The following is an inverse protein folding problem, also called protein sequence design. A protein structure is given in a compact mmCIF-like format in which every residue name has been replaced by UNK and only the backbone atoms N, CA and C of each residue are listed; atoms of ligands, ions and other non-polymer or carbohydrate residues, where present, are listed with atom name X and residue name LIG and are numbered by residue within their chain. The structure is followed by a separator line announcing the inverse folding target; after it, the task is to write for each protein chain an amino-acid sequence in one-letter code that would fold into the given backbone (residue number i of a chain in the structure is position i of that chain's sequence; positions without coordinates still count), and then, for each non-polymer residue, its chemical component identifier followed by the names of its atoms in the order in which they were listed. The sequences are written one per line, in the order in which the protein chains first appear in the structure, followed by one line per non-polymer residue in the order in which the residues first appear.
data_IF_722877353215
#
_entry.id   IF_722877353215
#
_cell.length_a   1.000
_cell.length_b   1.000
_cell.length_c   1.000
_cell.angle_alpha   90.00
_cell.angle_beta   90.00
_cell.angle_gamma   90.00
#
_symmetry.space_group_name_H-M   'P 1'
#
loop_
_entity.id
_entity.type
_entity.pdbx_description
1 polymer ?
#
# COMPACT_ATOMS: atom_id res chain seq x y z
N UNK A 1 3.42 1.95 11.58
CA UNK A 1 1.52 1.81 11.20
C UNK A 1 1.42 2.99 10.73
N UNK A 2 0.26 2.58 9.64
CA UNK A 2 0.04 3.86 8.91
C UNK A 2 -1.10 4.54 9.74
N UNK A 3 -1.23 5.96 9.20
CA UNK A 3 -1.92 7.06 9.96
C UNK A 3 -3.82 7.02 9.81
N UNK A 4 -3.60 6.70 8.45
CA UNK A 4 -4.26 7.07 7.80
C UNK A 4 -5.13 5.44 7.25
N UNK A 5 -6.16 4.76 7.49
CA UNK A 5 -6.34 3.59 7.52
C UNK A 5 -7.41 3.38 6.03
N UNK A 6 -7.58 4.44 5.59
CA UNK A 6 -8.43 4.84 4.66
C UNK A 6 -7.56 4.66 3.28
N UNK A 7 -6.48 5.39 3.33
CA UNK A 7 -5.18 5.30 2.42
C UNK A 7 -4.85 4.16 1.74
N UNK A 8 -4.23 3.69 3.65
CA UNK A 8 -3.76 2.61 4.12
C UNK A 8 -4.56 1.42 2.74
N UNK A 9 -5.46 1.45 2.85
CA UNK A 9 -6.75 0.30 2.64
C UNK A 9 -6.34 0.42 0.62
N UNK A 10 -6.91 1.96 0.00
CA UNK A 10 -6.85 2.40 -1.14
C UNK A 10 -5.44 1.60 -1.56
N UNK A 11 -4.28 1.89 -0.85
CA UNK A 11 -3.10 1.41 -1.23
C UNK A 11 -2.68 0.18 -1.60
N UNK A 12 -3.30 -0.80 -0.84
CA UNK A 12 -3.35 -2.18 -0.78
C UNK A 12 -3.86 -2.94 -1.93
N UNK A 13 -4.89 -2.39 -1.87
CA UNK A 13 -5.82 -2.60 -2.90
C UNK A 13 -5.01 -2.45 -4.74
N UNK A 14 -3.97 -1.38 -4.77
CA UNK A 14 -3.97 -0.73 -5.76
C UNK A 14 -2.90 -2.28 -5.71
N UNK A 15 -1.89 -2.25 -5.17
CA UNK A 15 -0.71 -3.27 -4.60
C UNK A 15 -1.42 -4.67 -6.19
N UNK A 16 -2.24 -4.62 -4.87
CA UNK A 16 -3.22 -6.58 -5.76
C UNK A 16 -3.77 -6.38 -6.52
N UNK A 17 -4.43 -4.81 -7.36
CA UNK A 17 -4.64 -4.83 -8.83
C UNK A 17 -3.59 -5.28 -9.77
N UNK A 18 -2.73 -4.58 -9.26
CA UNK A 18 -1.03 -4.53 -10.50
C UNK A 18 0.02 -5.71 -9.76
N UNK A 19 -0.30 -6.37 -8.79
CA UNK A 19 0.82 -7.67 -8.54
C UNK A 19 -0.46 -9.04 -8.57
N UNK A 20 -1.51 -8.68 -8.51
CA UNK A 20 -2.41 -10.05 -8.55
C UNK A 20 -2.30 -10.86 -7.19
N UNK A 21 -1.72 -12.26 -7.72
CA UNK A 21 -1.54 -13.07 -6.75
C UNK A 21 0.08 -13.49 -6.48
N UNK A 22 0.76 -12.31 -6.87
CA UNK A 22 1.79 -12.59 -6.54
C UNK A 22 2.57 -12.06 -5.42
N UNK A 23 3.95 -12.13 -5.21
CA UNK A 23 4.80 -12.23 -4.12
C UNK A 23 3.71 -11.41 -2.94
N UNK A 24 3.49 -11.43 -1.83
CA UNK A 24 3.42 -10.80 -1.02
C UNK A 24 3.94 -9.73 -0.64
N UNK A 25 5.21 -9.76 -0.46
CA UNK A 25 6.26 -9.12 0.06
C UNK A 25 6.96 -8.18 -1.19
N UNK A 26 6.22 -8.25 -2.55
CA UNK A 26 5.87 -7.07 -3.60
C UNK A 26 5.20 -6.48 -3.43
N UNK A 27 4.29 -6.86 -2.97
CA UNK A 27 2.74 -6.14 -2.73
C UNK A 27 2.79 -5.16 -1.99
N UNK A 28 3.02 -5.59 -0.70
CA UNK A 28 3.80 -4.92 0.76
C UNK A 28 4.37 -3.44 0.06
N UNK A 29 5.94 -4.00 -0.20
CA UNK A 29 6.58 -2.71 -0.79
C UNK A 29 5.82 -1.72 -1.60
N UNK A 30 5.12 -2.15 -2.63
CA UNK A 30 4.77 -1.31 -3.67
C UNK A 30 3.10 -0.46 -3.05
N UNK A 31 2.55 -1.15 -1.57
CA UNK A 31 1.60 -0.82 -1.17
C UNK A 31 1.95 1.04 -0.06
N UNK A 32 3.36 0.49 0.58
CA UNK A 32 4.03 1.42 1.09
C UNK A 32 4.13 2.36 0.44
N UNK A 33 4.67 2.50 -0.66
CA UNK A 33 5.43 3.35 -1.40
C UNK A 33 4.29 4.15 -2.12
N UNK A 34 3.08 3.32 -2.47
CA UNK A 34 1.91 4.06 -2.76
C UNK A 34 0.84 5.03 -1.59
N UNK A 35 1.29 4.56 -0.61
CA UNK A 35 1.02 5.23 0.70
C UNK A 35 1.40 6.50 0.70
N UNK A 36 3.03 6.05 0.71
CA UNK A 36 3.35 7.84 1.14
C UNK A 36 3.80 8.44 -0.04
N UNK A 37 3.48 8.09 -1.12
CA UNK A 37 3.46 9.25 -2.41
C UNK A 37 1.99 9.84 -2.63
N UNK A 38 1.16 8.98 -1.87
CA UNK A 38 -0.59 9.40 -1.76
C UNK A 38 -0.35 10.93 -0.53
N UNK A 39 0.66 10.73 0.19
CA UNK A 39 1.04 11.78 1.61
C UNK A 39 0.16 11.06 3.05
N UNK A 40 0.12 9.95 2.79
CA UNK A 40 0.34 9.53 3.47
C UNK A 40 1.02 8.99 4.84
N UNK A 41 1.01 8.95 6.26
CA UNK A 41 2.43 9.04 6.99
C UNK A 41 1.86 7.61 8.01
N UNK A 42 3.23 7.73 8.72
CA UNK A 42 3.72 6.42 9.49
C UNK A 42 4.02 6.94 10.66
N UNK A 43 3.33 6.22 11.70
CA UNK A 43 3.50 6.61 13.29
C UNK A 43 4.11 5.53 13.70
#
# INVERSE_FOLDING_TARGET
RPTDKKKWKVSKRAAKRKFGEASSEAKSRYAQKHYRESGGSFK
#
